data_IF_145061650970
#
_entry.id   IF_145061650970
#
_cell.length_a   1.000
_cell.length_b   1.000
_cell.length_c   1.000
_cell.angle_alpha   90.00
_cell.angle_beta   90.00
_cell.angle_gamma   90.00
#
_symmetry.space_group_name_H-M   'P 1'
#
loop_
_entity.id
_entity.type
_entity.pdbx_description
1 polymer ?
#
# COMPACT_ATOMS: atom_id res chain seq x y z
N UNK A 1 -15.28 6.54 4.24
CA UNK A 1 -13.86 6.70 3.88
C UNK A 1 -12.64 5.55 4.27
N UNK A 2 -12.44 4.53 3.48
CA UNK A 2 -11.67 3.21 3.66
C UNK A 2 -10.16 3.52 3.68
N UNK A 3 -9.68 3.40 4.77
CA UNK A 3 -8.29 3.74 5.00
C UNK A 3 -8.25 2.32 4.75
N UNK A 4 -7.22 1.86 3.42
CA UNK A 4 -6.51 0.66 3.34
C UNK A 4 -5.24 0.87 3.94
N UNK A 5 -5.08 -0.05 4.52
CA UNK A 5 -3.88 0.02 5.82
C UNK A 5 -2.76 -0.90 5.01
N UNK A 6 -1.66 -0.66 4.83
CA UNK A 6 -0.64 -1.21 4.10
C UNK A 6 0.55 -1.39 5.57
N UNK A 7 1.54 -2.87 4.88
CA UNK A 7 2.63 -2.54 5.77
C UNK A 7 3.92 -1.58 4.93
N UNK A 8 4.24 -1.18 6.36
CA UNK A 8 5.39 0.03 5.51
C UNK A 8 6.56 -0.86 5.97
N UNK A 9 7.24 -1.26 5.08
CA UNK A 9 8.73 -2.48 5.37
C UNK A 9 9.76 -1.27 5.98
N UNK A 10 9.63 -0.08 6.07
CA UNK A 10 10.50 1.25 6.41
C UNK A 10 10.16 1.00 8.09
N UNK A 11 8.54 1.36 8.63
CA UNK A 11 8.51 1.49 9.59
C UNK A 11 7.95 0.16 10.27
N UNK A 12 8.01 -1.15 9.64
CA UNK A 12 7.76 -2.13 10.33
C UNK A 12 6.54 -2.84 10.48
N UNK A 13 5.55 -2.22 10.43
CA UNK A 13 4.37 -1.62 11.11
C UNK A 13 3.11 -1.57 9.88
N UNK A 14 2.17 -2.01 10.58
CA UNK A 14 0.83 -1.22 9.52
C UNK A 14 0.48 0.15 9.59
N UNK A 15 0.42 0.62 8.45
CA UNK A 15 0.02 1.98 8.47
C UNK A 15 -1.36 2.41 7.38
N UNK A 16 -1.95 3.59 7.62
CA UNK A 16 -2.63 3.72 6.56
C UNK A 16 -2.29 4.58 5.23
N UNK A 17 -2.36 4.05 4.23
CA UNK A 17 -2.16 3.88 3.02
C UNK A 17 -2.36 5.39 2.20
N UNK A 18 -1.96 6.50 2.60
CA UNK A 18 -2.23 8.03 1.91
C UNK A 18 -2.06 7.69 0.57
N UNK A 19 -2.82 8.26 -0.54
CA UNK A 19 -3.21 8.24 -1.85
C UNK A 19 -3.25 6.77 -1.99
N UNK A 20 -4.07 5.92 -1.82
CA UNK A 20 -4.29 4.58 -2.21
C UNK A 20 -4.77 4.48 -3.34
N UNK A 21 -3.93 3.81 -4.65
CA UNK A 21 -4.94 3.02 -5.81
C UNK A 21 -4.53 2.06 -5.86
N UNK A 22 -5.38 1.53 -6.58
CA UNK A 22 -5.51 -0.10 -7.08
C UNK A 22 -4.66 -0.10 -8.15
N UNK A 23 -3.19 -0.72 -8.48
CA UNK A 23 -2.32 -0.74 -9.45
C UNK A 23 -2.47 -2.45 -9.80
N UNK A 24 -3.07 -2.96 -11.40
CA UNK A 24 -2.43 -4.15 -11.75
C UNK A 24 -0.91 -4.24 -11.90
N UNK A 25 -0.45 -5.16 -11.15
CA UNK A 25 0.73 -5.55 -11.60
C UNK A 25 1.41 -6.28 -12.60
N UNK A 26 2.55 -6.28 -13.45
CA UNK A 26 3.07 -6.53 -14.26
C UNK A 26 2.20 -8.29 -14.63
N UNK A 27 2.52 -8.78 -13.66
CA UNK A 27 1.70 -9.86 -13.91
C UNK A 27 0.47 -10.47 -13.05
N UNK A 28 -0.49 -9.13 -13.59
CA UNK A 28 -2.01 -10.05 -13.53
C UNK A 28 -2.68 -9.61 -12.01
N UNK A 29 -1.82 -9.61 -10.71
CA UNK A 29 -2.00 -9.53 -9.68
C UNK A 29 -2.33 -8.29 -9.26
N UNK A 30 -3.72 -8.27 -8.81
CA UNK A 30 -4.26 -6.37 -7.90
C UNK A 30 -3.11 -5.84 -6.60
N UNK A 31 -2.58 -4.93 -6.94
CA UNK A 31 -2.39 -4.16 -5.61
C UNK A 31 -2.86 -3.27 -5.31
N UNK A 32 -2.64 -2.83 -4.56
CA UNK A 32 -3.18 -1.51 -3.80
C UNK A 32 -1.67 -0.70 -3.59
N UNK A 33 -1.44 0.61 -4.65
CA UNK A 33 -0.23 1.23 -4.44
C UNK A 33 -0.49 2.90 -3.10
N UNK A 34 0.45 3.32 -2.63
CA UNK A 34 0.20 4.12 -1.79
C UNK A 34 1.42 4.72 -1.29
N UNK A 35 1.16 6.16 -0.21
CA UNK A 35 1.99 6.53 0.38
C UNK A 35 2.13 6.45 1.66
N UNK A 36 3.10 5.92 2.34
CA UNK A 36 3.01 6.53 3.83
C UNK A 36 3.29 7.42 4.48
N UNK A 37 1.94 7.79 5.34
CA UNK A 37 2.37 9.16 5.95
C UNK A 37 3.46 9.23 6.84
N UNK A 38 3.81 8.70 7.53
CA UNK A 38 5.06 8.57 8.52
C UNK A 38 6.48 8.75 7.77
N UNK A 39 6.62 8.01 6.91
CA UNK A 39 8.01 7.95 6.54
C UNK A 39 7.83 8.72 4.96
N UNK A 40 6.68 8.60 4.32
CA UNK A 40 7.37 9.43 3.07
C UNK A 40 7.14 8.39 1.74
N UNK A 41 7.82 7.00 2.09
CA UNK A 41 8.03 6.26 1.26
C UNK A 41 6.48 5.54 0.41
N UNK A 42 6.64 4.91 -0.36
CA UNK A 42 5.91 4.22 -1.56
C UNK A 42 5.64 3.21 -0.38
N UNK A 43 3.78 2.82 -0.42
CA UNK A 43 3.68 1.52 0.12
C UNK A 43 2.98 0.56 -0.65
N UNK A 44 3.01 -0.65 -0.71
CA UNK A 44 2.25 -1.24 -1.27
C UNK A 44 1.31 -2.42 -0.37
N UNK A 45 0.40 -2.86 -0.75
CA UNK A 45 -0.70 -3.76 -0.10
C UNK A 45 -0.73 -4.55 -1.03
N UNK A 46 0.07 -5.97 -1.60
CA UNK A 46 -0.49 -6.82 -2.74
C UNK A 46 -1.57 -7.56 -1.89
N UNK A 47 -2.96 -7.39 -2.30
CA UNK A 47 -3.53 -8.64 -1.85
C UNK A 47 -3.31 -9.83 -2.41
N UNK A 48 -3.35 -10.86 -1.72
CA UNK A 48 -2.95 -12.08 -1.93
C UNK A 48 -4.97 -12.38 -2.54
N UNK A 49 -4.74 -13.05 -3.39
CA UNK A 49 -5.75 -13.89 -4.27
C UNK A 49 -7.03 -14.50 -3.16
#
# INVERSE_FOLDING_TARGET
>A
MAAKEGYCVKCKEKREIKDAQDIVMKNGRPATQGICPSCGTKIFKIGKS
#
